data_IF_217149771551
#
_entry.id   IF_217149771551
#
_cell.length_a   1.000
_cell.length_b   1.000
_cell.length_c   1.000
_cell.angle_alpha   90.00
_cell.angle_beta   90.00
_cell.angle_gamma   90.00
#
_symmetry.space_group_name_H-M   'P 1'
#
loop_
_entity.id
_entity.type
_entity.pdbx_description
1 polymer ?
#
# COMPACT_ATOMS: atom_id res chain seq x y z
N UNK A 1 15.57 -0.57 -27.93
CA UNK A 1 14.52 0.21 -27.59
C UNK A 1 14.48 1.32 -26.34
N UNK A 2 14.31 2.58 -26.52
CA UNK A 2 14.49 3.34 -25.66
C UNK A 2 12.87 3.39 -24.79
N UNK A 3 13.83 3.42 -23.26
CA UNK A 3 13.07 3.64 -22.04
C UNK A 3 12.56 4.91 -21.80
N UNK A 4 11.67 4.85 -21.73
CA UNK A 4 10.31 6.12 -21.17
C UNK A 4 9.92 5.97 -19.64
N UNK A 5 9.98 7.46 -19.21
CA UNK A 5 9.73 7.66 -17.35
C UNK A 5 8.33 8.13 -17.48
N UNK A 6 7.32 6.75 -17.09
CA UNK A 6 5.98 8.02 -16.30
C UNK A 6 6.21 9.10 -15.36
N UNK A 7 5.85 10.22 -15.76
CA UNK A 7 5.83 11.44 -15.46
C UNK A 7 4.57 11.80 -14.83
N UNK A 8 3.51 11.50 -15.22
CA UNK A 8 1.93 11.86 -14.60
C UNK A 8 0.95 10.95 -15.32
N UNK A 9 -0.21 12.09 -14.97
CA UNK A 9 -1.57 12.06 -16.05
C UNK A 9 -1.54 12.95 -16.69
N UNK A 10 -2.53 12.68 -17.59
CA UNK A 10 -3.44 13.72 -18.36
C UNK A 10 -4.36 14.53 -17.62
N UNK A 11 -4.84 15.59 -17.19
CA UNK A 11 -5.84 16.21 -16.81
C UNK A 11 -7.16 15.43 -16.70
N UNK A 12 -7.62 14.96 -18.10
CA UNK A 12 -8.75 13.78 -18.37
C UNK A 12 -8.68 12.24 -17.24
N UNK A 13 -7.54 12.16 -17.29
CA UNK A 13 -6.85 10.80 -16.46
C UNK A 13 -6.86 9.80 -17.22
N UNK A 14 -7.23 9.89 -18.70
CA UNK A 14 -7.49 8.64 -19.41
C UNK A 14 -6.37 8.54 -20.58
N UNK A 15 -4.91 9.41 -19.67
CA UNK A 15 -3.88 9.53 -21.05
C UNK A 15 -2.52 9.50 -19.58
N UNK A 16 -1.68 8.36 -19.49
CA UNK A 16 -0.57 8.65 -19.23
C UNK A 16 0.68 9.28 -19.75
N UNK A 17 1.40 10.27 -18.96
CA UNK A 17 2.18 11.40 -19.79
C UNK A 17 3.40 10.65 -19.25
N UNK A 18 4.18 10.39 -20.52
CA UNK A 18 5.60 9.75 -20.36
C UNK A 18 6.74 10.34 -21.08
N UNK A 19 7.61 10.80 -20.20
CA UNK A 19 9.24 11.73 -20.48
C UNK A 19 10.40 10.50 -21.15
N UNK A 20 11.22 11.12 -22.31
CA UNK A 20 12.12 10.12 -23.22
C UNK A 20 13.06 10.57 -21.98
N UNK A 21 14.28 10.22 -22.96
CA UNK A 21 16.08 10.37 -21.81
C UNK A 21 16.01 12.40 -22.03
N UNK A 22 15.04 12.85 -23.04
CA UNK A 22 15.21 14.35 -22.55
C UNK A 22 13.87 14.63 -22.90
N UNK A 23 14.41 15.75 -21.63
CA UNK A 23 12.98 16.05 -21.03
C UNK A 23 11.55 16.77 -21.64
N UNK A 24 12.21 17.40 -22.96
CA UNK A 24 11.69 18.34 -23.46
C UNK A 24 10.73 17.21 -24.53
N UNK A 25 10.61 15.36 -24.94
CA UNK A 25 10.55 14.93 -25.11
C UNK A 25 9.43 14.00 -24.36
N UNK A 26 8.03 14.61 -24.37
CA UNK A 26 7.10 14.23 -23.97
C UNK A 26 6.18 12.91 -24.49
N UNK A 27 5.27 12.23 -24.63
CA UNK A 27 4.53 11.39 -24.90
C UNK A 27 3.34 11.01 -24.28
N UNK A 28 2.46 10.74 -24.85
CA UNK A 28 0.95 10.64 -24.35
C UNK A 28 0.35 9.18 -24.72
N UNK A 29 0.56 8.37 -23.97
CA UNK A 29 -0.03 7.16 -23.86
C UNK A 29 -1.18 6.93 -23.61
N UNK A 30 -2.70 6.13 -23.74
CA UNK A 30 -3.82 6.08 -23.82
C UNK A 30 -3.97 5.24 -22.84
N UNK A 31 -4.46 5.17 -21.22
CA UNK A 31 -4.90 4.12 -20.39
C UNK A 31 -5.93 2.86 -21.51
N UNK A 32 -5.55 2.22 -22.01
CA UNK A 32 -6.62 0.92 -23.04
C UNK A 32 -6.00 -0.12 -22.15
N UNK A 33 -7.18 -1.10 -22.97
CA UNK A 33 -7.41 -1.98 -21.86
C UNK A 33 -5.75 -3.27 -21.68
N UNK A 34 -5.14 -2.91 -23.05
CA UNK A 34 -4.10 -3.53 -23.57
C UNK A 34 -3.09 -3.20 -22.42
N UNK A 35 -2.94 -2.16 -21.91
CA UNK A 35 -2.36 -1.24 -20.91
C UNK A 35 -2.55 -1.76 -19.67
N UNK A 36 -3.80 -1.98 -19.35
CA UNK A 36 -4.37 -2.13 -18.32
C UNK A 36 -4.15 -3.73 -17.64
N UNK A 37 -4.07 -4.92 -19.39
CA UNK A 37 -3.62 -5.74 -19.16
C UNK A 37 -2.08 -6.27 -18.75
N UNK A 38 -1.28 -5.51 -19.23
CA UNK A 38 0.17 -5.67 -18.84
C UNK A 38 0.10 -5.45 -18.06
N UNK A 39 -0.24 -4.06 -17.21
CA UNK A 39 -0.08 -3.71 -15.43
C UNK A 39 -0.86 -4.99 -14.49
N UNK A 40 -1.90 -5.54 -15.53
CA UNK A 40 -2.09 -7.10 -14.47
C UNK A 40 -1.23 -8.38 -14.47
N UNK A 41 -1.04 -8.46 -15.75
CA UNK A 41 0.00 -9.26 -15.78
C UNK A 41 1.43 -8.96 -15.24
N UNK A 42 1.72 -8.05 -14.99
CA UNK A 42 2.95 -7.33 -13.93
C UNK A 42 2.89 -7.51 -12.54
N UNK A 43 1.35 -7.23 -12.55
CA UNK A 43 1.47 -7.56 -11.20
C UNK A 43 1.18 -9.26 -10.98
N UNK A 44 2.16 -9.74 -10.86
CA UNK A 44 2.66 -10.87 -10.29
C UNK A 44 2.58 -10.30 -8.85
N UNK A 45 1.26 -10.64 -8.50
CA UNK A 45 1.12 -10.39 -6.55
C UNK A 45 3.04 -10.24 -6.22
N UNK A 46 3.69 -9.45 -5.68
CA UNK A 46 4.46 -9.58 -4.37
C UNK A 46 2.87 -10.31 -3.49
N UNK A 47 3.63 -11.63 -2.84
CA UNK A 47 3.06 -12.05 -1.78
C UNK A 47 2.03 -10.59 -0.90
N UNK A 48 1.00 -11.27 -0.90
CA UNK A 48 0.49 -10.65 0.75
C UNK A 48 1.12 -11.06 1.97
N UNK A 49 2.82 -10.82 2.23
CA UNK A 49 3.14 -10.81 3.25
C UNK A 49 2.02 -10.70 3.62
N UNK A 50 1.78 -11.18 4.66
CA UNK A 50 1.25 -11.47 6.12
C UNK A 50 2.45 -11.24 6.47
N UNK A 51 2.53 -9.59 7.10
CA UNK A 51 3.72 -9.57 8.35
C UNK A 51 2.41 -9.21 9.24
N UNK A 52 1.72 -10.77 10.05
CA UNK A 52 2.75 -11.17 10.38
C UNK A 52 4.15 -11.02 11.08
N UNK A 53 4.58 -9.86 11.42
CA UNK A 53 5.38 -9.41 12.47
C UNK A 53 4.45 -8.48 13.58
N UNK A 54 4.41 -8.56 14.32
CA UNK A 54 4.57 -8.12 15.88
C UNK A 54 3.80 -6.86 15.86
N UNK A 55 2.26 -6.98 16.04
CA UNK A 55 1.37 -5.90 16.71
C UNK A 55 2.42 -5.50 18.10
N UNK A 56 3.23 -5.08 18.48
CA UNK A 56 3.63 -5.22 19.91
C UNK A 56 2.35 -4.73 20.49
N UNK A 57 2.20 -5.92 21.65
CA UNK A 57 0.56 -6.31 22.08
C UNK A 57 0.30 -5.65 23.32
N UNK A 58 0.32 -4.41 23.12
CA UNK A 58 -0.42 -3.24 23.78
C UNK A 58 -1.58 -3.41 23.60
N UNK A 59 -2.37 -3.67 24.63
CA UNK A 59 -3.75 -3.77 24.53
C UNK A 59 -3.94 -2.30 24.52
N UNK A 60 -5.15 -2.35 23.44
CA UNK A 60 -5.70 -0.59 23.33
C UNK A 60 -6.08 -0.63 24.83
N UNK A 61 -6.81 0.82 25.19
CA UNK A 61 -6.96 1.21 26.53
C UNK A 61 -8.28 1.10 26.64
N UNK A 62 -9.01 0.35 25.77
CA UNK A 62 -10.44 0.07 25.45
C UNK A 62 -10.68 -1.28 26.33
N UNK A 63 -9.48 -2.33 25.34
CA UNK A 63 -9.29 -4.09 25.61
C UNK A 63 -9.13 -3.65 27.38
N UNK A 64 -8.08 -2.54 28.01
CA UNK A 64 -7.61 -2.75 29.03
C UNK A 64 -9.10 -2.29 29.58
N UNK A 65 -9.51 -1.68 29.90
CA UNK A 65 -11.17 -1.47 30.16
C UNK A 65 -12.00 -2.35 30.29
N UNK A 66 -12.27 -2.98 28.93
CA UNK A 66 -13.24 -4.14 28.98
C UNK A 66 -12.58 -4.96 29.42
N UNK A 67 -11.18 -5.69 29.74
CA UNK A 67 -10.50 -6.74 30.80
C UNK A 67 -10.72 -6.43 31.85
N UNK A 68 -10.85 -5.04 32.50
CA UNK A 68 -11.27 -5.16 33.97
C UNK A 68 -12.26 -4.91 34.42
N UNK A 69 -12.96 -4.41 33.29
CA UNK A 69 -14.91 -4.71 33.91
C UNK A 69 -15.31 -6.29 33.66
N UNK A 70 -14.49 -6.93 33.45
CA UNK A 70 -14.50 -8.87 33.26
C UNK A 70 -13.75 -9.16 34.48
N UNK A 71 -13.35 -8.48 35.06
CA UNK A 71 -12.84 -8.88 36.29
C UNK A 71 -11.28 -9.31 36.36
N UNK A 72 -10.81 -9.08 35.34
CA UNK A 72 -9.09 -9.17 35.04
C UNK A 72 -8.33 -7.77 36.24
N UNK A 73 -7.58 -8.52 36.93
CA UNK A 73 -6.68 -7.76 38.12
C UNK A 73 -5.74 -7.07 37.16
N UNK A 74 -5.10 -5.88 37.33
CA UNK A 74 -4.45 -4.28 36.36
C UNK A 74 -2.69 -5.68 36.04
N UNK A 75 -2.38 -5.96 37.26
CA UNK A 75 -0.81 -6.93 37.30
C UNK A 75 -1.40 -7.72 35.94
N UNK A 76 -2.09 -8.29 35.68
CA UNK A 76 -2.15 -9.19 34.56
C UNK A 76 -2.67 -8.49 33.22
N UNK A 77 -3.52 -7.12 33.22
CA UNK A 77 -2.93 -6.41 32.13
C UNK A 77 -1.67 -5.73 31.79
N UNK A 78 -0.92 -5.18 33.17
CA UNK A 78 0.61 -4.92 32.78
C UNK A 78 1.22 -5.98 31.75
N UNK A 79 1.07 -7.22 32.34
CA UNK A 79 1.85 -8.60 32.31
C UNK A 79 2.02 -8.55 30.61
N UNK A 80 0.34 -8.28 29.99
CA UNK A 80 0.27 -8.71 28.64
C UNK A 80 0.66 -7.92 27.87
N UNK A 81 0.97 -6.80 28.19
CA UNK A 81 0.96 -5.37 27.57
C UNK A 81 2.66 -4.71 27.59
N UNK A 82 4.00 -5.71 27.62
CA UNK A 82 4.74 -5.38 28.03
C UNK A 82 5.82 -7.09 27.42
#
# INVERSE_FOLDING_TARGET
MRELKVVGLDADGKNIICQGAIPSEQFKLPVDDRLRAALRDDSVQPEQAQLDTEVTNVPSPKEIQARIRAGASVEQVAAASG
#
